data_IF_562733341410
#
_entry.id   IF_562733341410
#
_cell.length_a   1.000
_cell.length_b   1.000
_cell.length_c   1.000
_cell.angle_alpha   90.00
_cell.angle_beta   90.00
_cell.angle_gamma   90.00
#
_symmetry.space_group_name_H-M   'P 1'
#
loop_
_entity.id
_entity.type
_entity.pdbx_description
1 polymer ?
#
# COMPACT_ATOMS: atom_id res chain seq x y z
N UNK A 1 -3.26 -5.93 1.34
CA UNK A 1 -1.37 -5.70 1.08
C UNK A 1 -1.05 -4.29 1.89
N UNK A 2 -0.10 -4.10 1.88
CA UNK A 2 0.49 -2.89 1.85
C UNK A 2 1.22 -2.20 1.05
N UNK A 3 1.31 -0.86 0.50
CA UNK A 3 2.31 -0.70 -0.15
C UNK A 3 3.12 0.75 0.58
N UNK A 4 4.56 0.53 0.19
CA UNK A 4 5.64 1.61 1.05
C UNK A 4 4.92 3.15 0.58
N UNK A 5 4.80 3.97 1.37
CA UNK A 5 4.30 5.29 1.55
C UNK A 5 5.65 6.55 0.42
N UNK A 6 4.77 7.38 0.34
CA UNK A 6 5.51 8.77 0.32
C UNK A 6 6.53 8.11 -1.19
N UNK A 7 7.67 9.16 -1.28
CA UNK A 7 8.67 8.86 -2.41
C UNK A 7 9.22 7.38 -2.63
N UNK A 8 8.53 6.34 -1.42
CA UNK A 8 9.38 4.89 -1.60
C UNK A 8 8.13 4.08 -2.32
N UNK A 9 7.17 4.93 -2.94
CA UNK A 9 5.66 4.01 -3.64
C UNK A 9 6.36 3.12 -4.47
N UNK A 10 6.28 1.42 -4.68
CA UNK A 10 7.07 1.25 -5.64
C UNK A 10 6.10 1.36 -6.77
N UNK A 11 6.64 1.83 -7.69
CA UNK A 11 5.68 2.40 -9.13
C UNK A 11 6.00 0.90 -9.77
N UNK A 12 7.12 0.04 -10.15
CA UNK A 12 7.32 -0.85 -10.67
C UNK A 12 6.25 -2.20 -10.37
N UNK A 13 5.74 -2.14 -9.29
CA UNK A 13 5.53 -3.24 -8.75
C UNK A 13 3.33 -3.08 -8.67
N UNK A 14 3.72 -2.23 -8.52
CA UNK A 14 2.13 -1.35 -8.62
C UNK A 14 1.63 -1.86 -9.47
N UNK A 15 1.78 -1.34 -10.67
CA UNK A 15 2.05 -1.31 -12.46
C UNK A 15 1.83 -2.69 -12.70
N UNK A 16 2.64 -3.82 -12.30
CA UNK A 16 2.89 -5.39 -12.29
C UNK A 16 1.94 -6.00 -11.95
N UNK A 17 1.10 -5.40 -10.49
CA UNK A 17 0.19 -5.82 -10.12
C UNK A 17 -1.24 -5.33 -10.65
N UNK A 18 -0.76 -4.01 -10.95
CA UNK A 18 -2.37 -3.95 -11.87
C UNK A 18 -2.28 -4.77 -13.50
N UNK A 19 -1.97 -4.83 -13.69
CA UNK A 19 -1.51 -5.83 -14.83
C UNK A 19 -2.38 -7.21 -14.82
N UNK A 20 -1.81 -7.86 -13.45
CA UNK A 20 -2.13 -9.24 -12.91
C UNK A 20 -3.78 -9.08 -12.58
N UNK A 21 -4.11 -7.94 -12.13
CA UNK A 21 -5.58 -7.06 -12.02
C UNK A 21 -6.33 -8.15 -13.25
N UNK A 22 -6.15 -6.62 -14.10
CA UNK A 22 -6.70 -6.83 -15.68
C UNK A 22 -6.36 -8.43 -16.23
N UNK A 23 -5.46 -9.18 -15.93
CA UNK A 23 -5.63 -10.82 -16.72
C UNK A 23 -6.43 -11.23 -15.44
N UNK A 24 -7.06 -11.04 -15.08
CA UNK A 24 -8.17 -11.52 -14.25
C UNK A 24 -7.51 -12.47 -12.97
N UNK A 25 -6.24 -12.47 -12.87
CA UNK A 25 -5.31 -13.18 -11.71
C UNK A 25 -5.70 -12.58 -9.99
N UNK A 26 -6.19 -11.76 -9.29
CA UNK A 26 -6.48 -10.47 -8.87
C UNK A 26 -7.99 -10.49 -8.55
N UNK A 27 -8.47 -10.74 -7.47
CA UNK A 27 -9.91 -10.52 -7.01
C UNK A 27 -10.37 -9.76 -5.61
N UNK A 28 -10.36 -9.24 -5.18
CA UNK A 28 -10.44 -9.01 -3.89
C UNK A 28 -9.33 -8.38 -2.83
N UNK A 29 -8.48 -7.99 -3.29
CA UNK A 29 -7.78 -7.12 -2.97
C UNK A 29 -7.51 -6.02 -2.50
N UNK A 30 -7.91 -6.34 -0.95
CA UNK A 30 -7.37 -4.78 -0.40
C UNK A 30 -5.87 -4.32 -0.09
N UNK A 31 -6.29 -2.90 -0.19
CA UNK A 31 -4.85 -1.96 -0.44
C UNK A 31 -4.76 -1.35 0.42
N UNK A 32 -3.29 -1.17 1.39
CA UNK A 32 -3.51 0.03 2.32
C UNK A 32 -2.09 0.47 2.27
N UNK A 33 -2.33 1.69 2.48
CA UNK A 33 -0.98 2.79 2.30
C UNK A 33 -1.60 4.25 2.95
N UNK A 34 -0.49 4.95 3.60
CA UNK A 34 -0.60 6.60 3.05
C UNK A 34 -0.30 6.96 1.90
N UNK A 35 0.13 8.29 2.20
CA UNK A 35 0.09 9.35 1.03
C UNK A 35 0.67 8.76 -0.08
N UNK A 36 0.84 8.64 -1.16
CA UNK A 36 1.74 7.59 -2.14
C UNK A 36 2.25 8.51 -2.96
N UNK A 37 3.18 8.78 -3.76
CA UNK A 37 3.89 9.85 -4.96
C UNK A 37 3.47 8.83 -6.49
N UNK A 38 3.12 9.86 -7.14
CA UNK A 38 2.88 9.07 -8.33
C UNK A 38 1.44 8.76 -8.41
N UNK A 39 1.16 8.04 -10.15
CA UNK A 39 -0.08 7.46 -10.58
C UNK A 39 -0.26 6.26 -9.16
N UNK A 40 -1.90 6.31 -8.91
CA UNK A 40 -2.58 5.41 -8.22
C UNK A 40 -3.13 4.28 -9.10
N UNK A 41 -2.77 3.87 -9.97
CA UNK A 41 -4.02 3.11 -11.05
C UNK A 41 -4.69 1.91 -10.48
N UNK A 42 -4.68 1.42 -9.43
CA UNK A 42 -5.19 0.45 -8.47
C UNK A 42 -6.74 0.80 -8.14
N UNK A 43 -6.87 2.55 -8.20
CA UNK A 43 -8.11 3.11 -7.38
C UNK A 43 -8.95 3.46 -8.79
N UNK A 44 -8.54 3.26 -9.87
CA UNK A 44 -9.29 3.23 -11.13
C UNK A 44 -10.57 2.52 -11.39
N UNK A 45 -11.95 3.16 -11.26
CA UNK A 45 -13.25 2.58 -11.13
C UNK A 45 -12.96 0.88 -12.61
N UNK A 46 -12.15 1.08 -13.30
CA UNK A 46 -12.11 -0.11 -14.06
C UNK A 46 -11.19 -1.42 -13.22
N UNK A 47 -11.12 -1.22 -11.56
CA UNK A 47 -9.98 -2.08 -10.80
C UNK A 47 -11.50 -2.60 -9.87
N UNK A 48 -12.72 -1.79 -9.89
CA UNK A 48 -13.92 -2.22 -8.85
C UNK A 48 -13.62 -3.72 -8.65
N UNK A 49 -14.23 -3.92 -7.83
CA UNK A 49 -14.17 -5.35 -7.45
C UNK A 49 -12.96 -6.50 -7.62
N UNK A 50 -12.03 -6.16 -7.69
CA UNK A 50 -10.40 -6.18 -7.87
C UNK A 50 -9.80 -6.05 -7.21
N UNK A 51 -9.67 -4.61 -6.71
CA UNK A 51 -8.63 -3.94 -5.92
C UNK A 51 -9.37 -2.66 -4.90
N UNK A 52 -9.93 -2.92 -3.43
CA UNK A 52 -10.28 -2.32 -2.41
C UNK A 52 -9.37 -1.28 -1.94
N UNK A 53 -9.17 0.12 -1.92
CA UNK A 53 -8.34 0.94 -1.51
C UNK A 53 -9.16 1.14 -0.07
N UNK A 54 -8.27 0.77 1.27
CA UNK A 54 -8.65 1.41 2.74
C UNK A 54 -7.25 2.22 2.91
N UNK A 55 -7.29 3.64 2.67
CA UNK A 55 -6.58 4.77 2.80
C UNK A 55 -5.85 4.95 4.39
N UNK A 56 -4.98 4.51 4.76
CA UNK A 56 -4.60 5.69 6.14
C UNK A 56 -4.36 7.23 5.81
N UNK A 57 -4.28 7.57 4.58
CA UNK A 57 -4.26 8.76 4.12
C UNK A 57 -4.64 8.88 2.39
N UNK A 58 -5.75 10.36 2.04
CA UNK A 58 -6.07 10.53 1.27
C UNK A 58 -5.26 10.82 0.42
N UNK A 59 -4.66 10.84 -0.01
CA UNK A 59 -3.51 11.64 -1.45
C UNK A 59 -4.15 12.35 -1.99
N UNK A 60 -3.41 13.08 -3.20
CA UNK A 60 -4.29 14.02 -4.24
C UNK A 60 -4.77 13.42 -5.11
N UNK A 61 -4.04 12.00 -5.63
CA UNK A 61 -3.81 11.10 -6.42
C UNK A 61 -4.88 10.16 -6.40
N UNK A 62 -5.74 10.04 -5.08
CA UNK A 62 -6.95 9.31 -5.03
C UNK A 62 -7.54 9.65 -3.98
N UNK A 63 -7.78 11.17 -4.07
CA UNK A 63 -8.99 11.80 -3.66
C UNK A 63 -10.27 11.59 -4.10
N UNK A 64 -10.67 11.90 -5.54
CA UNK A 64 -11.57 11.79 -6.27
C UNK A 64 -11.87 10.43 -5.77
N UNK A 65 -11.44 9.15 -6.35
CA UNK A 65 -12.22 8.47 -5.72
C UNK A 65 -12.99 8.14 -4.56
N UNK A 66 -11.48 8.83 -3.52
CA UNK A 66 -12.36 8.16 -2.51
C UNK A 66 -13.84 9.15 -2.39
N UNK A 67 -13.84 10.24 -2.41
CA UNK A 67 -14.93 10.78 -2.78
C UNK A 67 -15.91 10.57 -3.65
N UNK A 68 -15.78 9.97 -4.43
CA UNK A 68 -16.94 9.05 -5.34
C UNK A 68 -17.81 7.73 -5.02
N UNK A 69 -16.90 7.06 -3.80
CA UNK A 69 -17.12 6.07 -2.88
C UNK A 69 -16.99 4.47 -3.46
N UNK A 70 -15.85 4.92 -4.44
CA UNK A 70 -15.06 3.70 -5.11
C UNK A 70 -14.14 3.23 -4.02
N UNK A 71 -13.12 4.08 -3.03
CA UNK A 71 -12.56 3.78 -2.02
C UNK A 71 -12.70 4.39 -0.35
N UNK A 72 -12.17 3.48 0.21
CA UNK A 72 -12.03 3.73 1.73
C UNK A 72 -11.37 4.43 2.45
N UNK A 73 -11.73 5.45 3.57
CA UNK A 73 -10.96 5.58 3.98
C UNK A 73 -10.59 5.62 5.88
N UNK A 74 -9.54 5.00 6.78
CA UNK A 74 -9.52 4.63 8.06
C UNK A 74 -9.30 6.23 8.97
N UNK A 75 -9.95 6.60 9.33
CA UNK A 75 -9.24 7.51 9.71
C UNK A 75 -8.67 7.22 11.31
N UNK A 76 -7.09 7.24 11.26
CA UNK A 76 -6.36 7.25 12.51
C UNK A 76 -5.25 8.25 12.24
N UNK A 77 -4.46 8.46 13.58
CA UNK A 77 -3.51 8.80 13.52
C UNK A 77 -1.96 8.30 13.16
N UNK A 78 -1.38 9.14 12.88
CA UNK A 78 0.01 8.65 12.29
C UNK A 78 0.58 7.79 13.25
N UNK A 79 1.36 8.37 14.16
CA UNK A 79 1.42 7.05 15.50
C UNK A 79 0.87 5.94 15.55
N UNK A 80 -0.36 5.71 15.54
CA UNK A 80 -0.95 4.48 15.63
C UNK A 80 -0.97 3.52 14.38
N UNK A 81 -0.45 4.11 13.23
CA UNK A 81 -0.54 3.22 11.81
C UNK A 81 0.10 1.72 11.99
N UNK A 82 1.47 1.81 12.72
CA UNK A 82 2.08 0.43 13.10
C UNK A 82 1.06 -0.42 13.93
N UNK A 83 0.39 0.00 15.20
CA UNK A 83 -0.44 -0.65 16.09
C UNK A 83 -1.63 -1.54 15.47
N UNK A 84 -2.38 -0.74 14.41
CA UNK A 84 -2.99 -1.45 13.24
C UNK A 84 -2.48 -3.04 12.67
N UNK A 85 -1.25 -2.96 12.35
CA UNK A 85 -0.58 -4.31 11.78
C UNK A 85 -0.56 -5.35 12.93
N UNK A 86 0.28 -4.45 14.23
CA UNK A 86 0.96 -5.09 15.10
C UNK A 86 -0.22 -5.98 15.99
N UNK A 87 -1.47 -5.20 15.90
CA UNK A 87 -2.56 -6.19 17.20
C UNK A 87 -3.53 -6.63 15.94
N UNK A 88 -3.08 -6.71 14.53
CA UNK A 88 -3.74 -7.32 13.55
C UNK A 88 -5.59 -6.81 13.43
N UNK A 89 -5.70 -5.48 13.66
CA UNK A 89 -6.53 -4.71 13.59
C UNK A 89 -7.16 -4.74 11.98
N UNK A 90 -6.12 -4.81 11.13
CA UNK A 90 -5.96 -4.74 10.02
C UNK A 90 -4.44 -5.92 9.53
N UNK A 91 -5.52 -6.79 8.70
CA UNK A 91 -4.40 -7.31 8.07
C UNK A 91 -3.45 -7.42 6.93
N UNK A 92 -2.27 -7.73 7.06
CA UNK A 92 -1.23 -7.55 5.94
C UNK A 92 -0.70 -9.35 5.45
N UNK A 93 -1.36 -9.43 4.52
CA UNK A 93 -0.58 -10.90 3.94
C UNK A 93 0.41 -10.37 2.96
N UNK A 94 0.55 -9.54 2.53
CA UNK A 94 1.68 -9.28 1.15
C UNK A 94 2.49 -7.12 1.65
N UNK A 95 3.15 -7.19 1.66
CA UNK A 95 4.18 -5.25 1.88
C UNK A 95 5.24 -5.47 0.39
N UNK A 96 4.75 -4.60 -0.16
CA UNK A 96 5.36 -4.38 -1.10
C UNK A 96 6.08 -2.94 -1.13
N UNK A 97 7.36 -3.42 -0.88
CA UNK A 97 8.48 -1.95 -0.28
C UNK A 97 9.66 -1.79 -1.57
N UNK A 98 9.89 -0.32 -1.38
CA UNK A 98 10.72 -0.05 -1.90
C UNK A 98 12.57 -0.23 -1.00
N UNK A 99 13.62 -0.53 -1.71
CA UNK A 99 14.14 -0.50 -0.13
C UNK A 99 15.77 0.11 -1.26
N UNK A 100 16.60 0.38 -0.63
CA UNK A 100 17.95 0.61 -0.72
C UNK A 100 18.83 -0.98 -1.84
N UNK A 101 19.70 -0.99 -2.49
CA UNK A 101 20.10 -2.18 -2.62
C UNK A 101 20.85 -2.85 -1.35
N UNK A 102 21.17 -4.03 -0.76
CA UNK A 102 21.55 -5.33 0.12
C UNK A 102 23.39 -4.59 0.44
N UNK A 103 23.83 -4.24 1.62
CA UNK A 103 25.07 -3.83 1.72
C UNK A 103 26.12 -4.65 1.89
N UNK A 104 26.87 -5.11 2.20
CA UNK A 104 28.09 -6.24 2.45
C UNK A 104 27.53 -7.19 3.55
N UNK A 105 26.96 -6.91 4.17
CA UNK A 105 25.61 -7.61 5.33
C UNK A 105 24.70 -8.43 5.14
N UNK A 106 24.26 -8.19 3.85
CA UNK A 106 22.91 -8.05 3.54
C UNK A 106 21.70 -7.73 4.18
N UNK A 107 22.12 -6.46 4.26
CA UNK A 107 20.84 -5.33 5.07
C UNK A 107 20.44 -4.40 3.91
N UNK A 108 19.34 -4.26 4.05
CA UNK A 108 18.49 -2.85 2.93
C UNK A 108 18.18 -1.49 3.91
N UNK A 109 17.98 -1.08 3.75
CA UNK A 109 17.04 0.13 3.81
C UNK A 109 16.02 0.68 3.47
N UNK A 110 14.71 0.74 4.51
CA UNK A 110 13.62 1.35 3.86
C UNK A 110 13.78 2.65 3.11
N UNK A 111 14.74 3.55 3.24
CA UNK A 111 14.75 4.27 3.07
C UNK A 111 14.51 5.83 3.46
N UNK A 112 13.53 6.48 2.92
CA UNK A 112 13.07 7.84 2.96
C UNK A 112 11.56 7.63 4.02
N UNK A 113 11.21 6.04 3.80
CA UNK A 113 9.64 5.95 4.04
C UNK A 113 10.00 4.79 5.30
N UNK A 114 9.78 4.93 6.66
CA UNK A 114 9.61 3.76 7.35
C UNK A 114 7.92 3.68 8.52
N UNK A 115 7.61 4.90 8.40
CA UNK A 115 6.41 5.05 8.55
C UNK A 115 5.05 3.32 9.23
N UNK A 116 4.29 3.44 8.65
CA UNK A 116 3.56 2.17 8.78
C UNK A 116 4.02 0.77 8.48
N UNK A 117 5.27 1.07 7.03
CA UNK A 117 5.81 0.17 6.11
C UNK A 117 6.82 -0.62 7.18
N UNK A 118 7.23 -0.23 7.92
CA UNK A 118 8.16 -1.20 8.89
C UNK A 118 7.10 -2.57 9.69
N UNK A 119 6.37 -1.76 10.61
CA UNK A 119 5.04 -2.87 11.13
C UNK A 119 4.81 -3.31 10.22
N UNK A 120 4.27 -3.19 8.80
CA UNK A 120 3.83 -3.96 7.65
C UNK A 120 4.53 -4.98 7.45
N UNK A 121 5.83 -4.58 7.42
CA UNK A 121 6.99 -6.01 6.93
C UNK A 121 7.23 -6.71 7.97
N UNK A 122 7.05 -6.42 9.36
CA UNK A 122 6.75 -7.24 10.66
C UNK A 122 5.72 -8.77 10.42
N UNK A 123 4.83 -7.47 10.06
CA UNK A 123 3.51 -8.69 9.89
C UNK A 123 3.20 -9.15 8.94
N UNK A 124 3.77 -9.10 7.82
CA UNK A 124 3.34 -9.67 6.50
C UNK A 124 3.38 -11.11 6.31
N UNK A 125 2.91 -11.62 5.85
CA UNK A 125 3.24 -13.29 5.15
C UNK A 125 4.44 -13.50 4.09
N UNK A 126 4.46 -12.46 3.61
CA UNK A 126 4.96 -12.30 1.61
C UNK A 126 5.36 -10.61 1.95
#
# INVERSE_FOLDING_TARGET
MHLSSVASAPQCLINAMCKRGEAGELKDVHIHHLHTEGPAPYADEKFEGIFQLDSFFVGGNVRKVTQSGYADYIPIFLSETQRLYRCGAVPCNVAMIQVSTPDKHGFVSLGTSVDATLAAVECADH
#
